data_IF_092213285284
#
_entry.id   IF_092213285284
#
_cell.length_a   1.000
_cell.length_b   1.000
_cell.length_c   1.000
_cell.angle_alpha   90.00
_cell.angle_beta   90.00
_cell.angle_gamma   90.00
#
_symmetry.space_group_name_H-M   'P 1'
#
loop_
_entity.id
_entity.type
_entity.pdbx_description
1 polymer ?
#
# COMPACT_ATOMS: atom_id res chain seq x y z
N UNK A 1 -7.84 -50.50 59.92
CA UNK A 1 -8.44 -51.18 59.02
C UNK A 1 -7.98 -50.51 57.68
N UNK A 2 -7.32 -50.98 57.21
CA UNK A 2 -6.75 -50.15 55.58
C UNK A 2 -7.30 -49.29 54.39
N UNK A 3 -6.71 -48.43 54.12
CA UNK A 3 -6.69 -48.38 52.67
C UNK A 3 -6.58 -48.87 51.40
N UNK A 4 -7.02 -49.11 50.11
CA UNK A 4 -6.77 -49.26 48.88
C UNK A 4 -7.32 -48.29 47.69
N UNK A 5 -6.83 -47.43 47.86
CA UNK A 5 -6.27 -47.26 46.44
C UNK A 5 -6.72 -47.60 44.94
N UNK A 6 -6.82 -46.99 44.22
CA UNK A 6 -7.02 -46.48 42.44
C UNK A 6 -6.36 -47.52 41.46
N UNK A 7 -7.36 -48.01 40.58
CA UNK A 7 -6.44 -48.27 39.33
C UNK A 7 -7.34 -48.19 38.07
N UNK A 8 -7.32 -46.94 37.48
CA UNK A 8 -7.91 -46.80 36.27
C UNK A 8 -7.34 -47.53 34.89
N UNK A 9 -7.62 -48.84 34.53
CA UNK A 9 -6.85 -49.55 33.63
C UNK A 9 -6.59 -49.11 32.16
N UNK A 10 -5.24 -48.92 31.92
CA UNK A 10 -4.80 -48.52 30.90
C UNK A 10 -5.06 -49.56 29.72
N UNK A 11 -5.86 -49.74 28.67
CA UNK A 11 -6.10 -50.37 28.08
C UNK A 11 -5.10 -50.30 26.60
N UNK A 12 -3.78 -51.19 26.82
CA UNK A 12 -3.12 -50.90 25.80
C UNK A 12 -3.35 -51.81 24.65
N UNK A 13 -3.50 -51.33 23.41
CA UNK A 13 -3.42 -52.00 22.50
C UNK A 13 -2.42 -52.67 21.70
N UNK A 14 -1.94 -53.77 21.36
CA UNK A 14 -0.78 -54.45 21.17
C UNK A 14 -1.36 -54.64 19.62
N UNK A 15 -0.81 -53.60 18.30
CA UNK A 15 -1.52 -54.20 17.03
C UNK A 15 -0.51 -55.20 16.45
N UNK A 16 -1.36 -56.42 16.39
CA UNK A 16 -0.66 -57.81 15.41
C UNK A 16 -1.57 -57.38 14.26
N UNK A 17 -0.14 -57.25 12.92
CA UNK A 17 -1.48 -57.10 11.56
C UNK A 17 -2.13 -58.11 10.89
N UNK A 18 -2.83 -58.77 11.07
CA UNK A 18 -3.78 -59.52 10.12
C UNK A 18 -4.82 -59.50 10.39
N UNK A 19 -6.02 -59.49 8.87
CA UNK A 19 -7.31 -59.75 9.11
C UNK A 19 -8.05 -58.90 10.03
N UNK A 20 -8.96 -57.91 9.44
CA UNK A 20 -10.00 -57.99 8.89
C UNK A 20 -10.98 -56.71 8.36
N UNK A 21 -10.91 -56.62 7.08
CA UNK A 21 -11.52 -55.68 6.51
C UNK A 21 -13.32 -56.09 6.41
N UNK A 22 -14.19 -55.49 7.86
CA UNK A 22 -15.50 -55.02 7.51
C UNK A 22 -15.99 -54.16 8.47
N UNK A 23 -16.81 -53.13 7.46
CA UNK A 23 -17.64 -52.35 8.06
C UNK A 23 -17.71 -51.15 9.79
N UNK A 24 -16.69 -50.33 10.05
CA UNK A 24 -16.62 -49.09 10.66
C UNK A 24 -17.45 -47.91 9.65
N UNK A 25 -18.51 -47.66 9.93
CA UNK A 25 -19.09 -46.43 9.50
C UNK A 25 -18.38 -45.08 10.06
N UNK A 26 -17.55 -44.29 8.89
CA UNK A 26 -16.48 -43.46 9.01
C UNK A 26 -17.24 -42.40 8.66
N UNK A 27 -17.81 -42.02 10.15
CA UNK A 27 -18.24 -40.41 9.85
C UNK A 27 -16.97 -39.55 9.34
N UNK A 28 -17.09 -38.72 8.10
CA UNK A 28 -16.31 -38.09 7.00
C UNK A 28 -15.67 -37.51 7.83
N UNK A 29 -14.36 -37.28 8.60
CA UNK A 29 -13.83 -35.92 8.81
C UNK A 29 -12.92 -36.17 8.15
N UNK A 30 -12.93 -35.13 7.69
CA UNK A 30 -11.65 -34.90 6.39
C UNK A 30 -10.81 -34.64 6.87
N UNK A 31 -9.68 -35.54 6.69
CA UNK A 31 -8.29 -36.02 7.19
C UNK A 31 -7.50 -35.42 6.27
N UNK A 32 -6.74 -33.76 6.34
CA UNK A 32 -6.21 -33.67 5.80
C UNK A 32 -4.56 -33.67 6.52
N UNK A 33 -3.64 -33.90 6.22
CA UNK A 33 -2.48 -34.82 6.95
C UNK A 33 -1.48 -33.85 6.86
N UNK A 34 -1.32 -33.12 7.85
CA UNK A 34 -0.34 -32.47 8.50
C UNK A 34 0.44 -32.54 9.78
N UNK A 35 0.71 -33.73 9.80
CA UNK A 35 1.35 -34.06 11.18
C UNK A 35 2.81 -33.90 11.35
N UNK A 36 3.52 -33.08 12.23
CA UNK A 36 4.67 -32.93 12.39
C UNK A 36 4.71 -34.23 13.89
N UNK A 37 5.73 -35.11 13.19
CA UNK A 37 6.23 -35.97 13.86
C UNK A 37 7.59 -35.72 15.01
N UNK A 38 7.36 -35.63 16.01
CA UNK A 38 7.75 -36.26 17.58
C UNK A 38 9.29 -36.98 17.39
N UNK A 39 10.23 -36.84 18.31
CA UNK A 39 11.40 -37.61 17.95
C UNK A 39 11.09 -39.54 18.71
N UNK A 40 9.42 -39.68 19.29
CA UNK A 40 8.75 -40.97 19.63
C UNK A 40 7.56 -41.37 18.86
N UNK A 41 7.40 -40.68 17.57
CA UNK A 41 6.61 -41.32 16.62
C UNK A 41 5.14 -40.60 16.75
N UNK A 42 4.72 -39.77 17.87
CA UNK A 42 3.47 -39.79 18.13
C UNK A 42 3.09 -38.77 17.11
N UNK A 43 2.09 -38.47 15.89
CA UNK A 43 1.20 -37.55 15.60
C UNK A 43 0.49 -36.85 16.11
N UNK A 44 0.66 -35.15 16.46
CA UNK A 44 0.04 -34.70 16.65
C UNK A 44 -1.20 -34.16 16.04
N UNK A 45 -2.16 -34.43 16.11
CA UNK A 45 -3.30 -34.07 15.20
C UNK A 45 -3.85 -32.66 15.84
N UNK A 46 -3.16 -31.79 15.58
CA UNK A 46 -3.97 -29.97 16.24
C UNK A 46 -5.40 -29.80 15.45
N UNK A 47 -6.72 -29.98 16.07
CA UNK A 47 -7.61 -30.12 15.37
C UNK A 47 -7.64 -28.53 14.47
N UNK A 48 -7.99 -28.40 13.71
CA UNK A 48 -8.46 -26.89 12.89
C UNK A 48 -9.12 -25.86 13.46
N UNK A 49 -9.23 -24.95 13.93
CA UNK A 49 -10.42 -24.11 14.07
C UNK A 49 -11.57 -23.73 13.05
N UNK A 50 -13.24 -24.06 13.65
CA UNK A 50 -14.23 -23.71 12.89
C UNK A 50 -14.11 -22.77 12.07
N UNK A 51 -14.46 -22.50 11.18
CA UNK A 51 -14.49 -21.02 10.19
C UNK A 51 -15.49 -20.33 10.88
N UNK A 52 -15.32 -19.33 11.13
CA UNK A 52 -16.28 -18.14 11.74
C UNK A 52 -17.29 -18.12 10.44
N UNK A 53 -18.79 -18.01 11.13
CA UNK A 53 -19.67 -17.67 10.88
C UNK A 53 -19.79 -16.25 9.89
N UNK A 54 -20.38 -16.76 8.72
CA UNK A 54 -20.36 -15.05 7.93
C UNK A 54 -21.64 -14.24 8.53
N UNK A 55 -22.21 -14.71 9.19
CA UNK A 55 -23.58 -14.04 9.81
C UNK A 55 -24.47 -13.28 9.07
N UNK A 56 -25.21 -14.37 7.90
CA UNK A 56 -26.17 -14.46 6.67
C UNK A 56 -25.11 -13.14 6.00
N UNK A 57 -23.82 -12.39 5.78
CA UNK A 57 -23.26 -11.73 4.80
C UNK A 57 -22.36 -12.61 3.86
N UNK A 58 -22.23 -12.83 2.55
CA UNK A 58 -21.91 -13.84 2.00
C UNK A 58 -20.98 -12.47 0.94
N UNK A 59 -19.41 -13.86 0.78
CA UNK A 59 -18.24 -13.49 -0.13
C UNK A 59 -18.80 -12.55 -1.14
N UNK A 60 -18.19 -11.39 -1.43
CA UNK A 60 -18.40 -10.64 -2.43
C UNK A 60 -16.95 -9.81 -3.50
N UNK A 61 -16.87 -9.74 -4.43
CA UNK A 61 -15.56 -9.59 -5.03
C UNK A 61 -15.09 -8.15 -5.59
N UNK A 62 -16.26 -7.50 -4.89
CA UNK A 62 -15.95 -5.54 -4.65
C UNK A 62 -15.75 -4.95 -3.65
N UNK A 63 -15.89 -5.56 -2.54
CA UNK A 63 -15.63 -5.41 -0.79
C UNK A 63 -15.02 -6.13 -0.13
N UNK A 64 -14.86 -5.68 1.01
CA UNK A 64 -14.05 -6.68 1.71
C UNK A 64 -15.16 -7.30 2.76
N UNK A 65 -14.92 -8.46 3.14
CA UNK A 65 -15.46 -9.39 4.32
C UNK A 65 -15.28 -8.80 5.82
N UNK A 66 -15.98 -8.90 6.65
CA UNK A 66 -15.87 -8.28 7.82
C UNK A 66 -14.93 -9.21 8.17
N UNK A 67 -14.90 -10.87 8.40
CA UNK A 67 -13.84 -12.08 8.81
C UNK A 67 -12.51 -11.46 8.19
N UNK A 68 -12.50 -11.08 7.04
CA UNK A 68 -10.96 -10.72 6.73
C UNK A 68 -10.79 -9.53 7.90
N UNK A 69 -10.99 -8.66 8.03
CA UNK A 69 -10.66 -7.68 9.22
C UNK A 69 -10.13 -8.18 10.55
N UNK A 70 -11.31 -9.23 10.91
CA UNK A 70 -11.19 -9.96 12.21
C UNK A 70 -10.08 -10.99 12.03
N UNK A 71 -10.07 -11.51 11.17
CA UNK A 71 -8.74 -12.29 10.72
C UNK A 71 -7.34 -11.71 11.24
N UNK A 72 -7.12 -10.32 10.51
CA UNK A 72 -5.94 -9.66 11.03
C UNK A 72 -5.55 -9.19 11.92
N UNK A 73 -7.20 -8.84 12.69
CA UNK A 73 -7.37 -8.35 14.19
C UNK A 73 -6.82 -9.48 15.30
N UNK A 74 -6.86 -10.65 14.73
CA UNK A 74 -6.14 -11.77 15.60
C UNK A 74 -5.36 -12.73 15.36
N UNK A 75 -4.95 -12.29 14.14
CA UNK A 75 -3.49 -12.37 13.94
C UNK A 75 -2.26 -11.36 14.31
N UNK A 76 -2.74 -10.13 14.44
CA UNK A 76 -2.06 -8.64 15.56
C UNK A 76 -1.82 -9.36 16.70
N UNK A 77 -2.75 -9.90 17.37
CA UNK A 77 -3.00 -10.58 18.36
C UNK A 77 -1.69 -11.66 18.61
N UNK A 78 -1.88 -12.81 17.74
CA UNK A 78 -1.57 -14.06 17.91
C UNK A 78 -0.22 -14.12 16.93
N UNK A 79 0.66 -13.41 16.46
CA UNK A 79 1.48 -13.27 16.09
C UNK A 79 2.61 -14.40 16.40
N UNK A 80 2.27 -15.80 16.03
CA UNK A 80 3.29 -17.00 16.49
C UNK A 80 2.63 -17.67 15.21
N UNK A 81 4.05 -18.53 14.51
CA UNK A 81 3.46 -19.27 13.14
C UNK A 81 2.68 -20.97 13.60
N UNK A 82 2.84 -21.33 14.59
CA UNK A 82 1.97 -22.47 15.20
C UNK A 82 0.28 -22.04 15.17
N UNK A 83 -0.29 -20.30 16.05
CA UNK A 83 -1.28 -20.23 15.73
C UNK A 83 -2.01 -20.14 14.45
N UNK A 84 -1.17 -19.34 13.19
CA UNK A 84 -1.44 -19.17 11.85
C UNK A 84 -1.27 -20.85 11.13
N UNK A 85 -0.96 -21.97 12.06
CA UNK A 85 -1.19 -22.89 11.14
C UNK A 85 -2.44 -23.74 11.82
N UNK A 86 -2.89 -23.40 13.07
CA UNK A 86 -3.94 -23.94 13.25
C UNK A 86 -5.23 -23.23 12.71
N UNK A 87 -5.12 -21.47 12.26
CA UNK A 87 -6.52 -20.67 12.01
C UNK A 87 -5.89 -20.62 10.31
N UNK A 88 -5.12 -21.85 9.32
CA UNK A 88 -5.01 -21.69 7.72
C UNK A 88 -6.33 -21.47 7.06
N UNK A 89 -7.38 -21.86 7.52
CA UNK A 89 -8.52 -22.07 7.14
C UNK A 89 -9.19 -20.35 6.77
N UNK A 90 -8.99 -19.77 8.17
CA UNK A 90 -9.36 -18.50 7.84
C UNK A 90 -8.27 -17.52 7.38
N UNK A 91 -6.78 -18.08 7.33
CA UNK A 91 -6.19 -17.53 6.47
C UNK A 91 -6.21 -17.64 5.46
N UNK A 92 -6.64 -18.45 4.26
CA UNK A 92 -7.00 -18.88 2.92
C UNK A 92 -8.09 -18.13 2.39
N UNK A 93 -9.36 -17.87 3.67
CA UNK A 93 -10.29 -17.41 3.57
C UNK A 93 -10.28 -15.68 3.29
N UNK A 94 -9.44 -15.38 3.93
CA UNK A 94 -9.69 -13.80 4.43
C UNK A 94 -8.33 -13.65 3.26
N UNK A 95 -7.67 -14.35 2.74
CA UNK A 95 -7.01 -14.27 1.34
C UNK A 95 -7.56 -13.98 0.01
N UNK A 96 -8.37 -15.36 -0.26
CA UNK A 96 -9.21 -14.94 -1.10
C UNK A 96 -9.92 -14.37 -1.07
N UNK A 97 -11.05 -13.37 -0.18
CA UNK A 97 -11.45 -12.18 -0.38
C UNK A 97 -10.41 -11.00 -0.64
N UNK A 98 -9.61 -10.75 0.24
CA UNK A 98 -8.41 -9.91 -0.40
C UNK A 98 -8.10 -9.93 -2.41
N UNK A 99 -7.68 -11.05 -2.47
CA UNK A 99 -7.50 -11.60 -3.92
C UNK A 99 -8.40 -11.35 -4.88
N UNK A 100 -9.55 -11.74 -4.82
CA UNK A 100 -10.67 -11.21 -5.13
C UNK A 100 -10.71 -9.70 -5.77
N UNK A 101 -10.97 -8.71 -4.03
CA UNK A 101 -10.84 -7.43 -4.16
C UNK A 101 -9.98 -6.79 -5.08
N UNK A 102 -8.72 -7.06 -5.15
CA UNK A 102 -7.56 -6.82 -5.53
C UNK A 102 -7.66 -7.05 -7.57
N UNK A 103 -8.34 -8.36 -8.10
CA UNK A 103 -8.44 -8.96 -9.24
C UNK A 103 -9.72 -7.66 -9.80
N UNK A 104 -10.89 -7.52 -9.25
CA UNK A 104 -11.96 -6.73 -9.21
C UNK A 104 -11.57 -5.31 -9.26
N UNK A 105 -11.05 -4.30 -8.82
CA UNK A 105 -10.29 -3.16 -8.63
C UNK A 105 -9.11 -3.16 -9.69
N UNK A 106 -8.52 -4.18 -9.81
CA UNK A 106 -7.28 -4.08 -11.58
C UNK A 106 -7.76 -3.10 -13.02
N UNK A 107 -8.61 -3.88 -13.17
CA UNK A 107 -9.10 -3.27 -14.19
C UNK A 107 -9.57 -2.10 -14.51
N UNK A 108 -10.16 -0.97 -12.90
CA UNK A 108 -10.95 -0.24 -12.68
C UNK A 108 -9.82 0.75 -12.67
N UNK A 109 -8.55 0.43 -11.79
CA UNK A 109 -7.41 1.29 -12.18
C UNK A 109 -6.41 1.59 -13.32
N UNK A 110 -6.49 0.26 -14.39
CA UNK A 110 -6.01 0.33 -15.53
C UNK A 110 -6.92 1.20 -16.76
N UNK A 111 -7.85 1.22 -16.07
CA UNK A 111 -8.78 2.31 -16.79
C UNK A 111 -8.70 3.54 -16.50
N UNK A 112 -8.44 4.27 -15.43
CA UNK A 112 -7.98 5.54 -14.87
C UNK A 112 -6.09 5.89 -15.27
N UNK A 113 -5.31 5.13 -15.69
CA UNK A 113 -4.16 5.06 -15.76
C UNK A 113 -3.90 3.96 -16.68
N UNK A 114 -3.69 4.35 -18.08
CA UNK A 114 -3.25 3.27 -19.34
C UNK A 114 -1.90 2.86 -19.13
N UNK A 115 -1.36 3.70 -18.45
CA UNK A 115 0.22 2.94 -18.03
C UNK A 115 0.68 1.94 -17.86
N UNK A 116 -0.36 1.92 -16.77
CA UNK A 116 -0.40 0.24 -16.05
C UNK A 116 -0.88 -0.76 -16.88
N UNK A 117 0.35 -1.66 -17.54
CA UNK A 117 -0.67 -3.12 -17.65
C UNK A 117 -1.41 -4.34 -16.83
N UNK A 118 -1.86 -4.96 -17.55
CA UNK A 118 -2.40 -5.95 -16.85
C UNK A 118 -1.27 -6.47 -16.13
N UNK A 119 -1.24 -6.91 -15.18
CA UNK A 119 -0.35 -8.19 -14.66
C UNK A 119 -0.67 -9.00 -13.62
N UNK A 120 -0.24 -10.26 -13.16
CA UNK A 120 -0.63 -11.29 -12.43
C UNK A 120 -1.23 -10.68 -11.17
N UNK A 121 -2.09 -11.04 -10.32
CA UNK A 121 -1.92 -10.71 -8.70
C UNK A 121 -0.85 -10.82 -7.91
N UNK A 122 0.21 -11.85 -8.28
CA UNK A 122 0.73 -12.43 -7.40
C UNK A 122 1.73 -11.00 -7.32
N UNK A 123 2.14 -10.82 -8.72
CA UNK A 123 2.94 -9.65 -8.91
C UNK A 123 2.23 -7.77 -8.15
N UNK A 124 1.49 -8.18 -7.53
CA UNK A 124 0.53 -6.66 -7.49
C UNK A 124 0.63 -6.68 -5.83
N UNK A 125 -0.26 -7.86 -5.51
CA UNK A 125 -0.11 -7.85 -4.08
C UNK A 125 0.83 -8.79 -3.44
N UNK A 126 1.25 -7.98 -1.89
CA UNK A 126 1.97 -8.07 -0.99
C UNK A 126 1.76 -9.71 -0.62
N UNK A 127 3.12 -10.24 0.00
CA UNK A 127 2.88 -11.37 0.86
C UNK A 127 3.15 -11.14 2.12
N UNK A 128 1.98 -11.83 2.87
CA UNK A 128 1.74 -11.83 4.60
C UNK A 128 3.14 -11.91 5.32
N UNK A 129 3.87 -12.61 4.69
CA UNK A 129 5.34 -13.45 5.37
C UNK A 129 6.15 -11.95 5.29
N UNK A 130 7.09 -11.86 6.50
CA UNK A 130 7.55 -10.55 6.86
C UNK A 130 9.09 -11.23 6.55
N UNK A 131 10.26 -10.39 6.21
CA UNK A 131 11.82 -10.92 6.41
C UNK A 131 12.24 -10.18 7.62
N UNK A 132 12.70 -11.39 8.92
CA UNK A 132 12.90 -11.15 10.39
C UNK A 132 14.13 -11.18 10.47
N UNK A 133 15.38 -11.67 9.05
CA UNK A 133 16.41 -11.78 9.24
C UNK A 133 17.21 -10.46 10.25
N UNK A 134 16.94 -9.43 10.24
CA UNK A 134 17.96 -8.22 10.43
C UNK A 134 16.96 -7.41 11.13
N UNK A 135 15.15 -7.85 11.43
CA UNK A 135 14.37 -6.79 11.97
C UNK A 135 14.56 -7.20 13.37
N UNK A 136 14.42 -5.84 14.26
CA UNK A 136 14.67 -5.82 15.87
C UNK A 136 13.39 -6.58 16.28
N UNK A 137 12.60 -6.80 15.80
CA UNK A 137 10.88 -7.15 15.71
C UNK A 137 10.79 -8.25 15.43
N UNK A 138 10.84 -9.52 15.98
CA UNK A 138 10.93 -10.82 15.42
C UNK A 138 9.30 -11.33 15.11
N UNK A 139 8.57 -10.90 14.62
CA UNK A 139 7.26 -11.08 13.99
C UNK A 139 6.94 -11.56 12.87
N UNK A 140 6.88 -12.83 12.86
CA UNK A 140 6.92 -13.44 11.49
C UNK A 140 5.37 -13.23 10.40
N UNK A 141 4.60 -12.13 10.91
CA UNK A 141 3.71 -12.01 10.05
C UNK A 141 3.34 -10.28 9.85
N UNK A 142 2.65 -9.85 8.76
CA UNK A 142 1.99 -8.57 8.62
C UNK A 142 0.55 -8.59 8.89
N UNK A 143 0.15 -8.23 9.72
CA UNK A 143 -1.45 -7.91 10.36
C UNK A 143 -2.20 -7.15 9.07
N UNK A 144 -1.23 -7.27 8.09
CA UNK A 144 -2.28 -6.30 6.85
C UNK A 144 -2.30 -6.62 5.73
N UNK A 145 -3.14 -6.71 4.91
CA UNK A 145 -2.93 -6.62 3.85
C UNK A 145 -2.73 -5.56 2.81
N UNK A 146 -1.95 -5.93 1.38
CA UNK A 146 -1.69 -4.63 0.74
C UNK A 146 -1.09 -4.58 -0.75
N UNK A 147 -1.72 -4.25 -1.65
CA UNK A 147 -1.24 -4.13 -3.12
C UNK A 147 -0.95 -3.02 -3.64
N UNK A 148 0.28 -3.08 -4.61
CA UNK A 148 0.56 -1.91 -5.22
C UNK A 148 0.23 -2.01 -6.82
N UNK A 149 0.51 -1.04 -7.68
CA UNK A 149 -0.10 -0.94 -9.12
C UNK A 149 1.25 0.07 -9.56
N UNK A 150 1.98 -0.27 -10.45
CA UNK A 150 3.10 0.48 -11.17
C UNK A 150 3.11 -0.21 -12.54
N UNK A 151 3.91 0.32 -13.48
CA UNK A 151 4.43 0.17 -14.99
C UNK A 151 5.19 -1.87 -14.55
N UNK A 152 5.50 -1.90 -13.71
CA UNK A 152 5.89 -3.37 -13.28
C UNK A 152 5.40 -4.02 -12.03
N UNK A 153 4.27 -3.49 -11.67
CA UNK A 153 4.07 -3.96 -10.24
C UNK A 153 4.41 -3.68 -9.56
N UNK A 154 4.53 -4.34 -8.14
CA UNK A 154 4.85 -4.14 -6.44
C UNK A 154 6.43 -3.68 -6.27
N UNK A 155 6.71 -4.06 -7.75
CA UNK A 155 8.61 -3.84 -7.58
C UNK A 155 9.02 -3.11 -8.59
N UNK A 156 9.83 -2.66 -8.62
CA UNK A 156 10.60 -1.16 -9.80
C UNK A 156 10.61 0.04 -9.21
N UNK A 157 11.61 0.89 -10.45
CA UNK A 157 11.60 2.20 -9.70
C UNK A 157 10.39 3.18 -10.29
N UNK A 158 9.22 2.81 -10.54
CA UNK A 158 8.39 3.51 -10.51
C UNK A 158 7.80 3.96 -9.67
N UNK A 159 6.70 5.19 -9.68
CA UNK A 159 5.76 5.87 -8.72
C UNK A 159 4.86 4.30 -8.77
N UNK A 160 3.87 4.24 -7.83
CA UNK A 160 3.13 3.04 -7.62
C UNK A 160 1.80 3.82 -6.99
N UNK A 161 0.36 3.43 -6.87
CA UNK A 161 -0.29 3.27 -6.28
C UNK A 161 -0.33 2.57 -5.19
N UNK A 162 -0.69 2.63 -4.35
CA UNK A 162 -0.87 1.53 -2.93
C UNK A 162 -2.15 1.54 -2.28
N UNK A 163 -2.88 0.34 -1.97
CA UNK A 163 -3.83 0.25 -1.35
C UNK A 163 -3.27 -0.81 0.32
N UNK A 164 -3.71 -0.10 1.23
CA UNK A 164 -2.98 -0.64 2.76
C UNK A 164 -4.29 -1.21 3.27
N UNK A 165 -4.72 -2.12 3.60
CA UNK A 165 -5.71 -2.79 4.38
C UNK A 165 -5.71 -3.16 5.91
N UNK A 166 -5.28 -2.61 6.99
CA UNK A 166 -5.10 -3.05 8.65
C UNK A 166 -6.19 -2.65 9.28
N UNK A 167 -6.38 -3.43 9.98
CA UNK A 167 -8.01 -2.89 11.13
C UNK A 167 -7.44 -1.57 11.57
N UNK A 168 -8.21 -0.44 11.61
CA UNK A 168 -7.85 0.64 12.54
C UNK A 168 -7.55 1.67 11.38
N UNK A 169 -6.40 1.30 10.62
CA UNK A 169 -5.30 1.62 9.87
C UNK A 169 -5.22 1.41 8.35
N UNK A 170 -6.73 1.29 7.29
CA UNK A 170 -6.83 1.21 6.28
C UNK A 170 -6.38 2.84 5.75
N UNK A 171 -5.59 2.18 4.44
CA UNK A 171 -5.27 3.74 3.73
C UNK A 171 -4.90 3.48 2.07
N UNK A 172 -5.09 4.29 1.14
CA UNK A 172 -5.02 4.79 0.25
C UNK A 172 -3.70 5.29 -0.49
N UNK A 173 -2.79 4.77 -1.19
CA UNK A 173 -2.14 6.11 -1.14
C UNK A 173 -0.89 5.39 -2.86
N UNK A 174 -0.14 6.66 -2.73
CA UNK A 174 0.91 6.25 -3.96
C UNK A 174 1.70 7.47 -3.95
N UNK A 175 2.93 7.65 -5.19
CA UNK A 175 3.95 8.35 -5.71
C UNK A 175 5.37 7.30 -5.23
N UNK A 176 5.92 7.68 -5.27
CA UNK A 176 7.56 7.56 -4.88
C UNK A 176 7.83 7.08 -3.60
N UNK A 177 7.95 6.13 -3.21
CA UNK A 177 8.42 5.76 -1.75
C UNK A 177 10.01 4.93 -1.79
N UNK A 178 10.91 5.50 -0.90
CA UNK A 178 12.34 5.41 -0.62
C UNK A 178 12.77 5.21 -2.34
N UNK A 179 12.95 5.97 -3.16
CA UNK A 179 13.42 5.75 -4.65
C UNK A 179 14.89 6.20 -4.86
N UNK A 180 15.87 5.70 -5.36
CA UNK A 180 17.32 5.43 -5.70
C UNK A 180 17.52 7.17 -5.23
N UNK A 181 19.11 7.02 -5.32
CA UNK A 181 19.75 8.32 -5.49
C UNK A 181 19.26 8.55 -7.27
N UNK A 182 19.57 8.05 -8.06
CA UNK A 182 19.29 8.14 -9.66
C UNK A 182 18.12 9.13 -9.57
N UNK A 183 17.40 8.24 -9.00
CA UNK A 183 15.51 9.06 -9.26
C UNK A 183 15.49 10.19 -8.15
N UNK A 184 16.18 10.26 -7.07
CA UNK A 184 16.08 11.60 -6.60
C UNK A 184 16.66 12.46 -7.21
N UNK A 185 18.08 12.17 -7.84
CA UNK A 185 18.52 13.73 -8.54
C UNK A 185 17.80 13.88 -9.57
N UNK A 186 17.09 13.15 -10.44
CA UNK A 186 16.72 13.53 -11.48
C UNK A 186 15.06 14.16 -11.18
N UNK A 187 14.82 13.50 -9.63
CA UNK A 187 13.32 14.84 -9.16
C UNK A 187 13.78 15.76 -9.13
N UNK A 188 14.97 16.03 -8.42
CA UNK A 188 15.65 17.08 -7.54
C UNK A 188 15.43 18.31 -8.84
N UNK A 189 16.52 17.55 -10.05
CA UNK A 189 17.00 18.65 -11.21
C UNK A 189 15.47 19.04 -11.89
N UNK A 190 14.66 18.13 -11.74
CA UNK A 190 13.25 18.67 -12.42
C UNK A 190 12.58 19.70 -11.86
N UNK A 191 12.43 19.66 -10.42
CA UNK A 191 12.09 20.68 -9.36
C UNK A 191 12.81 22.19 -9.97
N UNK A 192 14.42 22.72 -9.65
CA UNK A 192 15.02 23.33 -9.72
C UNK A 192 15.10 23.62 -10.91
N UNK A 193 14.73 23.34 -12.24
CA UNK A 193 14.66 23.98 -13.47
C UNK A 193 13.53 24.20 -13.35
N UNK A 194 12.13 23.17 -13.27
CA UNK A 194 11.05 23.29 -14.53
C UNK A 194 10.17 23.29 -12.65
N UNK A 195 10.05 24.02 -11.81
CA UNK A 195 8.92 24.24 -10.97
C UNK A 195 7.64 24.01 -10.76
N UNK A 196 7.57 24.90 -12.04
CA UNK A 196 5.83 24.67 -12.59
C UNK A 196 5.16 23.69 -12.76
N UNK A 197 5.79 22.86 -13.42
CA UNK A 197 5.24 21.41 -13.48
C UNK A 197 4.70 20.29 -12.15
N UNK A 198 5.74 20.20 -11.05
CA UNK A 198 5.12 19.83 -9.72
C UNK A 198 4.16 20.62 -9.38
N UNK A 199 4.32 22.04 -9.55
CA UNK A 199 3.11 22.71 -8.80
C UNK A 199 1.46 22.62 -9.57
N UNK A 200 1.73 22.75 -10.57
CA UNK A 200 0.49 22.65 -11.28
C UNK A 200 -0.39 21.51 -10.82
N UNK A 201 0.52 20.28 -10.46
CA UNK A 201 -0.07 18.83 -10.03
C UNK A 201 -0.18 19.06 -8.64
N UNK A 202 0.08 19.75 -7.97
CA UNK A 202 -0.08 20.14 -6.39
C UNK A 202 -1.19 20.68 -6.47
N UNK A 203 -1.37 21.64 -7.01
CA UNK A 203 -2.14 23.29 -6.69
C UNK A 203 -3.65 22.41 -7.78
N UNK A 204 -3.49 20.88 -7.99
CA UNK A 204 -5.07 20.45 -8.74
C UNK A 204 -6.05 20.57 -8.22
N UNK A 205 -7.33 21.29 -8.23
CA UNK A 205 -8.16 21.03 -7.02
C UNK A 205 -8.61 19.24 -6.63
N UNK A 206 -8.53 18.41 -7.46
CA UNK A 206 -8.89 17.32 -6.69
C UNK A 206 -8.26 16.73 -6.34
N UNK A 207 -6.28 16.56 -6.68
CA UNK A 207 -5.47 16.45 -6.12
C UNK A 207 -5.64 16.88 -4.44
N UNK A 208 -5.66 18.30 -4.20
CA UNK A 208 -5.62 19.28 -3.22
C UNK A 208 -6.89 18.68 -2.06
N UNK A 209 -8.20 18.80 -2.36
CA UNK A 209 -9.26 18.85 -1.64
C UNK A 209 -9.09 17.16 -1.16
N UNK A 210 -8.36 15.99 -2.00
CA UNK A 210 -8.05 14.50 -1.47
C UNK A 210 -7.01 14.57 -0.51
N UNK A 211 -6.01 14.98 -0.88
CA UNK A 211 -4.84 15.00 0.17
C UNK A 211 -4.08 16.05 1.41
N UNK A 212 -4.51 17.11 0.85
CA UNK A 212 -4.56 18.52 1.68
C UNK A 212 -5.40 19.77 1.90
N UNK A 213 -6.29 18.80 2.61
CA UNK A 213 -7.41 19.44 2.93
C UNK A 213 -7.52 20.97 3.65
N UNK A 214 -6.10 20.76 4.29
CA UNK A 214 -6.03 22.13 5.47
C UNK A 214 -5.10 23.11 4.63
N UNK A 215 -4.64 22.95 3.56
CA UNK A 215 -3.86 23.57 2.79
C UNK A 215 -4.58 24.69 2.05
N UNK A 216 -4.45 26.00 2.34
CA UNK A 216 -5.05 27.08 1.42
C UNK A 216 -4.92 27.69 0.13
N UNK A 217 -5.40 27.56 -0.81
CA UNK A 217 -5.46 27.91 -2.63
C UNK A 217 -4.14 28.22 -2.70
N UNK A 218 -3.26 28.48 -1.96
CA UNK A 218 -1.96 29.12 -2.60
C UNK A 218 -0.99 28.14 -2.79
N UNK A 219 -0.17 28.72 -3.68
CA UNK A 219 1.17 27.31 -4.19
C UNK A 219 1.95 27.79 -2.30
N UNK A 220 2.80 28.42 -1.89
CA UNK A 220 3.11 28.21 -0.34
C UNK A 220 2.83 27.35 0.70
N UNK A 221 1.21 27.11 1.02
CA UNK A 221 0.96 26.57 1.41
C UNK A 221 0.45 25.26 0.63
N UNK A 222 0.13 25.09 -0.14
CA UNK A 222 0.36 23.42 -0.43
C UNK A 222 1.48 23.15 -0.52
N UNK A 223 2.19 23.80 -1.24
CA UNK A 223 4.01 22.95 -1.18
C UNK A 223 4.49 22.98 0.49
N UNK A 224 4.13 23.45 1.22
CA UNK A 224 4.40 23.36 2.55
C UNK A 224 4.20 22.01 3.07
N UNK A 225 2.35 22.42 3.25
CA UNK A 225 1.28 21.35 3.34
C UNK A 225 2.19 19.91 2.69
N UNK A 226 2.44 19.48 1.90
CA UNK A 226 3.15 18.29 0.64
C UNK A 226 4.39 18.02 1.38
N UNK A 227 5.49 19.19 1.87
CA UNK A 227 6.52 18.64 2.27
C UNK A 227 6.65 18.35 3.93
N UNK A 228 5.05 18.98 4.68
CA UNK A 228 5.47 18.42 5.98
C UNK A 228 4.82 17.00 6.00
N UNK A 229 3.82 16.46 4.84
CA UNK A 229 3.25 15.14 5.10
C UNK A 229 4.41 14.51 4.69
N UNK A 230 5.90 14.49 3.96
CA UNK A 230 6.86 13.82 3.62
C UNK A 230 7.90 13.91 4.66
N UNK A 231 8.15 14.52 5.59
CA UNK A 231 9.28 15.18 6.33
C UNK A 231 9.75 14.08 7.19
N UNK A 232 9.04 12.87 7.28
CA UNK A 232 9.71 11.74 8.26
C UNK A 232 10.84 11.21 7.88
N UNK A 233 11.22 11.27 6.40
CA UNK A 233 12.65 10.67 5.87
C UNK A 233 13.31 11.85 5.22
N UNK A 234 13.00 13.43 5.39
CA UNK A 234 14.00 14.19 4.39
C UNK A 234 15.12 14.66 5.18
N UNK A 235 15.87 15.20 4.10
CA UNK A 235 17.21 15.50 4.81
C UNK A 235 17.43 16.55 5.38
N UNK A 236 18.11 16.11 6.65
CA UNK A 236 18.35 17.21 7.82
C UNK A 236 19.45 18.42 7.19
N UNK A 237 20.12 18.28 6.35
CA UNK A 237 21.51 19.26 5.91
C UNK A 237 20.69 19.40 4.06
N UNK A 238 20.81 20.60 3.80
CA UNK A 238 20.64 21.33 2.13
C UNK A 238 21.48 20.55 1.72
N UNK A 239 20.68 19.90 0.65
CA UNK A 239 21.59 19.43 -1.04
C UNK A 239 22.39 20.71 -1.26
N UNK A 240 23.39 20.00 -2.16
CA UNK A 240 24.31 21.06 -2.64
C UNK A 240 23.43 22.07 -3.82
N UNK A 241 22.55 22.25 -3.50
CA UNK A 241 22.19 23.33 -4.41
C UNK A 241 21.86 24.49 -4.05
N UNK A 242 22.15 25.60 -4.74
CA UNK A 242 22.14 26.88 -3.92
C UNK A 242 20.89 27.67 -3.67
N UNK A 243 20.16 28.41 -2.89
CA UNK A 243 19.06 29.38 -2.15
C UNK A 243 17.38 29.13 -3.58
N UNK A 244 17.47 27.81 -3.47
CA UNK A 244 16.16 28.01 -4.23
C UNK A 244 14.80 28.45 -3.32
N UNK A 245 13.87 28.55 -3.72
CA UNK A 245 12.79 29.45 -3.51
C UNK A 245 11.32 28.12 -3.03
N UNK A 246 11.61 26.80 -3.63
CA UNK A 246 11.03 25.28 -3.06
C UNK A 246 12.05 24.32 -2.34
N UNK A 247 12.78 24.89 -1.65
CA UNK A 247 14.11 23.95 -0.96
C UNK A 247 13.40 22.87 0.10
N UNK A 248 12.58 23.07 0.96
CA UNK A 248 11.56 22.12 1.28
C UNK A 248 11.04 21.09 0.56
N UNK A 249 10.82 21.27 -0.88
CA UNK A 249 10.68 20.02 -1.46
C UNK A 249 12.09 19.52 -2.29
N UNK A 250 13.15 20.16 -2.27
CA UNK A 250 14.57 19.15 -2.93
C UNK A 250 15.23 18.88 -1.58
N UNK A 251 14.39 18.91 -0.23
CA UNK A 251 15.06 17.93 1.06
C UNK A 251 14.31 16.65 1.14
N UNK A 252 13.62 16.58 0.39
CA UNK A 252 12.71 15.42 0.62
C UNK A 252 13.06 14.30 0.00
N UNK A 253 13.28 13.07 0.38
CA UNK A 253 13.83 11.37 0.30
C UNK A 253 12.71 10.93 -0.24
N UNK A 254 11.55 10.99 0.28
CA UNK A 254 9.92 10.52 -0.23
C UNK A 254 9.07 11.36 -1.10
N UNK A 255 8.40 11.03 -1.95
CA UNK A 255 7.11 11.91 -3.03
C UNK A 255 6.16 11.01 -2.85
N UNK A 256 5.56 10.94 -1.21
CA UNK A 256 4.33 10.03 -1.80
C UNK A 256 2.86 10.86 -0.81
N UNK A 257 2.01 10.10 -1.43
CA UNK A 257 0.85 11.31 -0.28
C UNK A 257 -0.18 9.89 -0.31
N UNK A 258 -1.44 10.06 0.65
CA UNK A 258 -1.93 8.86 0.89
C UNK A 258 -3.28 9.53 1.55
N UNK A 259 -4.35 8.84 1.69
CA UNK A 259 -5.81 9.03 2.38
C UNK A 259 -6.07 7.92 3.60
N UNK A 260 -6.21 7.94 4.69
CA UNK A 260 -6.90 7.45 5.35
C UNK A 260 -8.28 6.84 4.98
N UNK A 261 -8.75 5.66 5.11
CA UNK A 261 -9.87 4.93 5.01
C UNK A 261 -10.31 4.85 6.45
N UNK A 262 -11.57 4.81 6.40
CA UNK A 262 -12.08 3.99 7.69
C UNK A 262 -12.25 2.40 7.39
N UNK A 263 -12.36 1.63 8.27
CA UNK A 263 -12.50 -0.21 8.26
C UNK A 263 -14.08 -0.14 7.45
N UNK A 264 -14.82 0.32 7.74
CA UNK A 264 -16.48 0.50 7.46
C UNK A 264 -16.33 0.67 6.06
N UNK A 265 -15.50 1.68 5.78
CA UNK A 265 -15.38 2.11 4.07
C UNK A 265 -15.11 1.24 3.53
N UNK A 266 -14.16 0.22 3.57
CA UNK A 266 -13.67 -1.07 2.83
C UNK A 266 -14.89 -2.16 2.94
N UNK A 267 -15.95 -2.28 3.85
CA UNK A 267 -17.08 -2.92 3.89
C UNK A 267 -17.87 -2.81 3.31
N UNK A 268 -18.26 -1.51 2.47
CA UNK A 268 -19.35 -0.96 2.24
C UNK A 268 -19.63 -1.37 0.61
N UNK A 269 -21.03 -1.50 0.46
CA UNK A 269 -21.36 -1.75 -1.43
C UNK A 269 -20.16 -1.07 -2.18
N UNK A 270 -19.83 0.28 -1.91
CA UNK A 270 -19.06 1.36 -2.88
C UNK A 270 -17.69 1.56 -2.31
N UNK A 271 -16.96 0.31 -1.75
CA UNK A 271 -15.46 0.42 -1.44
C UNK A 271 -15.07 0.36 -2.14
N UNK A 272 -14.88 0.02 -4.02
CA UNK A 272 -13.98 0.53 -4.58
C UNK A 272 -13.92 1.78 -5.83
N UNK A 273 -15.55 2.32 -5.14
CA UNK A 273 -15.53 3.69 -6.05
C UNK A 273 -15.01 5.16 -5.15
N UNK A 274 -14.90 4.53 -3.50
CA UNK A 274 -14.11 4.96 -2.65
C UNK A 274 -12.78 5.08 -2.44
N UNK A 275 -11.87 3.85 -2.94
CA UNK A 275 -10.95 3.43 -3.26
C UNK A 275 -10.15 4.27 -4.85
N UNK A 276 -11.37 3.86 -6.21
CA UNK A 276 -10.90 4.66 -7.34
C UNK A 276 -11.35 6.00 -7.13
N UNK A 277 -12.17 6.91 -6.48
CA UNK A 277 -12.07 8.55 -6.12
C UNK A 277 -10.78 8.66 -5.80
N UNK A 278 -10.30 8.14 -4.78
CA UNK A 278 -8.68 8.65 -4.13
C UNK A 278 -7.59 8.39 -4.93
N UNK A 279 -7.70 7.27 -6.11
CA UNK A 279 -6.53 7.14 -6.71
C UNK A 279 -6.69 7.85 -8.14
N UNK A 280 -7.68 8.25 -8.64
CA UNK A 280 -8.25 9.28 -10.04
C UNK A 280 -7.68 10.41 -9.49
N UNK A 281 -7.37 10.72 -8.04
CA UNK A 281 -6.84 12.48 -7.58
C UNK A 281 -5.36 12.22 -7.84
N UNK A 282 -4.86 10.68 -8.06
CA UNK A 282 -3.28 10.84 -7.95
C UNK A 282 -2.72 10.36 -9.38
N UNK A 283 -3.77 10.64 -10.24
CA UNK A 283 -3.00 9.98 -11.45
C UNK A 283 -2.09 11.15 -12.11
N UNK A 284 -2.66 12.24 -12.08
CA UNK A 284 -1.85 13.21 -12.50
C UNK A 284 -0.27 13.62 -11.72
N UNK A 285 -0.42 13.10 -10.39
CA UNK A 285 0.93 12.82 -9.34
C UNK A 285 1.91 11.68 -10.02
N UNK A 286 1.38 10.59 -10.25
CA UNK A 286 2.16 9.38 -10.50
C UNK A 286 2.82 9.79 -12.11
N UNK A 287 1.73 10.36 -12.98
CA UNK A 287 2.03 10.29 -14.64
C UNK A 287 3.69 11.25 -14.09
N UNK A 288 3.66 12.39 -13.19
CA UNK A 288 4.07 13.33 -13.40
C UNK A 288 5.72 12.87 -12.75
N UNK A 289 5.66 11.77 -11.70
CA UNK A 289 7.10 11.11 -11.08
C UNK A 289 7.25 10.32 -12.30
N UNK A 290 6.56 9.81 -12.61
CA UNK A 290 7.31 8.88 -14.04
C UNK A 290 7.96 9.13 -14.82
N UNK A 291 6.84 10.47 -15.50
CA UNK A 291 7.63 11.21 -16.57
C UNK A 291 9.06 11.53 -16.14
N UNK A 292 9.16 11.94 -15.30
CA UNK A 292 10.84 12.27 -14.26
C UNK A 292 12.15 11.21 -14.39
N UNK A 293 11.32 10.52 -13.46
CA UNK A 293 12.21 9.28 -12.63
C UNK A 293 12.85 8.45 -14.39
N UNK A 294 11.61 7.82 -14.84
CA UNK A 294 12.09 6.99 -15.89
C UNK A 294 10.87 7.75 -17.55
N UNK A 295 11.55 9.09 -18.12
CA UNK A 295 10.86 9.48 -18.88
C UNK A 295 10.83 8.07 -20.62
N UNK A 296 10.01 8.20 -21.22
CA UNK A 296 9.64 7.25 -22.03
C UNK A 296 10.18 8.23 -23.53
N UNK A 297 11.15 7.04 -23.94
CA UNK A 297 11.87 7.97 -24.75
C UNK A 297 11.49 8.25 -26.21
N UNK A 298 9.79 8.80 -26.29
CA UNK A 298 9.54 8.96 -27.60
C UNK A 298 8.29 10.18 -26.93
N UNK A 299 8.41 10.52 -25.65
CA UNK A 299 7.20 11.66 -25.33
C UNK A 299 8.74 12.93 -24.72
N UNK A 300 9.44 13.49 -25.92
CA UNK A 300 9.91 14.88 -25.92
C UNK A 300 9.17 15.43 -26.71
N UNK A 301 8.23 16.26 -25.95
CA UNK A 301 7.38 17.06 -26.55
C UNK A 301 6.73 17.80 -25.38
N UNK A 302 7.62 17.74 -24.26
CA UNK A 302 6.98 19.15 -23.29
C UNK A 302 6.82 20.36 -24.87
N UNK A 303 6.00 20.57 -25.31
CA UNK A 303 5.63 22.00 -25.70
C UNK A 303 5.42 23.02 -25.27
N UNK A 304 6.35 23.46 -24.02
CA UNK A 304 6.10 24.46 -23.27
C UNK A 304 6.47 25.60 -23.93
N UNK A 305 5.99 26.13 -24.89
CA UNK A 305 6.34 27.42 -25.63
C UNK A 305 5.98 28.20 -24.82
N UNK A 306 6.68 29.11 -24.14
CA UNK A 306 6.91 29.68 -22.91
C UNK A 306 6.37 31.31 -24.27
N UNK A 307 5.04 31.35 -23.32
CA UNK A 307 4.27 32.62 -23.86
C UNK A 307 5.19 33.71 -23.29
N UNK A 308 6.25 34.09 -23.98
CA UNK A 308 6.84 35.60 -23.93
C UNK A 308 5.83 36.85 -23.18
N UNK A 309 6.10 36.94 -22.02
CA UNK A 309 5.78 38.48 -21.80
C UNK A 309 7.04 39.17 -22.08
N UNK A 310 6.55 39.92 -22.98
CA UNK A 310 7.68 41.10 -23.70
C UNK A 310 7.04 42.03 -22.59
N UNK A 311 8.28 42.54 -21.82
CA UNK A 311 8.53 43.38 -21.12
C UNK A 311 8.99 44.46 -21.83
N UNK A 312 7.91 45.54 -22.35
CA UNK A 312 7.80 46.50 -22.81
C UNK A 312 9.02 47.46 -21.85
N UNK A 313 10.00 47.49 -22.12
CA UNK A 313 11.15 48.65 -21.38
C UNK A 313 10.82 50.00 -22.38
N UNK A 314 10.08 50.69 -21.71
CA UNK A 314 10.09 52.46 -22.01
C UNK A 314 11.66 53.13 -21.80
N UNK A 315 11.66 53.44 -22.24
CA UNK A 315 12.79 54.60 -22.82
C UNK A 315 12.51 55.44 -22.42
N UNK A 316 12.71 55.95 -20.96
CA UNK A 316 12.66 57.56 -20.54
C UNK A 316 13.48 58.58 -21.43
N UNK A 317 13.16 58.82 -22.57
CA UNK A 317 13.20 60.10 -23.18
C UNK A 317 13.53 61.53 -22.41
N UNK A 318 14.79 62.01 -22.11
CA UNK A 318 14.48 62.97 -20.86
C UNK A 318 14.88 64.36 -22.54
N UNK A 319 13.58 64.96 -22.01
CA UNK A 319 13.52 66.43 -23.13
C UNK A 319 13.59 67.93 -22.03
N UNK A 320 14.43 68.45 -22.15
CA UNK A 320 15.45 69.68 -21.80
C UNK A 320 13.91 70.43 -21.49
N UNK A 321 13.83 71.27 -20.61
CA UNK A 321 12.90 72.42 -20.28
C UNK A 321 13.79 73.47 -19.77
N UNK A 322 14.48 74.74 -20.55
CA UNK A 322 15.12 75.82 -20.40
C UNK A 322 14.29 76.40 -18.98
N UNK A 323 14.65 77.21 -18.40
CA UNK A 323 14.59 78.12 -17.57
C UNK A 323 14.97 79.16 -17.54
N UNK A 324 14.70 80.84 -18.65
CA UNK A 324 15.32 81.69 -17.79
C UNK A 324 14.34 82.34 -16.89
N UNK A 325 14.83 82.88 -16.26
CA UNK A 325 14.29 84.14 -15.55
C UNK A 325 15.25 84.48 -14.41
N UNK A 326 15.78 86.01 -14.53
CA UNK A 326 16.07 86.97 -13.64
C UNK A 326 17.96 87.11 -13.45
#
# INVERSE_FOLDING_TARGET
MRMMMTTTTMMTIIASPLFLVSTCRVWACSFRDWGQVDSIGLMQCVAAVQLRDTDGVDYEDTRLHKNTLLFLKDLRANNKRSWLKTNDGEYRRSLKDWESFVETLTPKIIDADDTIPELPIKDVVFRIYRDIRFSKDPTPYKPHYSAAWSRTGRKGPYACYYVHVEPGRCMVGGGLWHPDNEALARLRASIDERPHRIRRVLMNPRFRKTFLPNAKANEKSVLSAFAAANKENALKTKPKLLHHKDIELLKLRNYTIGKKLDDKDLLAEDAQDRVMSVISAMVEFVTFLNSVVRPDPNLDSDSDEAEGGEEEEEEAEGDDDESDDL
#
